data_IF_077511596213
#
_entry.id   IF_077511596213
#
_cell.length_a   1.000
_cell.length_b   1.000
_cell.length_c   1.000
_cell.angle_alpha   90.00
_cell.angle_beta   90.00
_cell.angle_gamma   90.00
#
_symmetry.space_group_name_H-M   'P 1'
#
loop_
_entity.id
_entity.type
_entity.pdbx_description
1 polymer ?
#
# COMPACT_ATOMS: atom_id res chain seq x y z
N UNK A 1 21.64 11.48 -28.92
CA UNK A 1 21.81 10.43 -29.95
C UNK A 1 21.54 11.48 -31.11
N UNK A 2 21.67 11.39 -32.27
CA UNK A 2 21.47 12.01 -33.67
C UNK A 2 21.33 10.82 -34.65
N UNK A 3 20.45 10.87 -35.64
CA UNK A 3 20.44 9.74 -36.81
C UNK A 3 19.40 9.22 -37.44
N UNK A 4 19.33 8.41 -37.90
CA UNK A 4 18.36 8.05 -39.11
C UNK A 4 17.61 7.27 -38.18
N UNK A 5 16.05 7.58 -38.74
CA UNK A 5 15.01 6.13 -38.77
C UNK A 5 15.24 5.37 -39.81
N UNK A 6 15.36 3.97 -39.88
CA UNK A 6 15.39 3.13 -41.11
C UNK A 6 14.51 1.72 -40.67
N UNK A 7 14.28 1.19 -41.79
CA UNK A 7 13.56 0.00 -41.57
C UNK A 7 14.79 -1.19 -40.69
N UNK A 8 13.70 -2.07 -39.95
CA UNK A 8 15.26 -2.93 -39.32
C UNK A 8 15.59 -3.49 -40.61
N UNK A 9 17.38 -4.21 -40.33
CA UNK A 9 17.81 -5.11 -41.26
C UNK A 9 18.01 -6.37 -40.66
N UNK A 10 17.24 -6.38 -39.56
CA UNK A 10 17.55 -8.10 -38.78
C UNK A 10 15.98 -8.54 -39.10
N UNK A 11 15.42 -7.71 -39.81
CA UNK A 11 13.79 -8.38 -39.53
C UNK A 11 12.96 -7.45 -38.55
N UNK A 12 11.57 -7.79 -38.29
CA UNK A 12 10.94 -7.03 -37.16
C UNK A 12 11.09 -7.71 -35.89
N UNK A 13 11.40 -7.23 -34.73
CA UNK A 13 11.91 -7.90 -33.46
C UNK A 13 9.87 -7.78 -32.69
N UNK A 14 9.24 -8.52 -33.02
CA UNK A 14 7.89 -8.68 -32.04
C UNK A 14 7.91 -8.21 -30.58
N UNK A 15 8.60 -8.11 -29.81
CA UNK A 15 9.29 -7.86 -28.42
C UNK A 15 8.79 -6.49 -28.27
N UNK A 16 8.81 -5.78 -29.35
CA UNK A 16 8.92 -4.31 -29.24
C UNK A 16 7.88 -3.47 -29.65
N UNK A 17 7.15 -2.45 -29.16
CA UNK A 17 6.15 -1.81 -29.90
C UNK A 17 6.66 -1.12 -31.15
N UNK A 18 8.11 -0.80 -31.43
CA UNK A 18 8.56 -0.19 -32.63
C UNK A 18 9.95 -1.04 -33.01
N UNK A 19 9.36 -2.56 -32.99
CA UNK A 19 10.16 -3.43 -33.45
C UNK A 19 10.25 -3.83 -35.35
N UNK A 20 9.69 -3.19 -36.19
CA UNK A 20 10.10 -2.74 -37.40
C UNK A 20 10.81 -1.70 -38.09
N UNK A 21 11.46 -0.88 -36.91
CA UNK A 21 12.77 0.77 -36.78
C UNK A 21 13.67 0.53 -36.39
N UNK A 22 14.82 0.80 -36.61
CA UNK A 22 16.04 0.77 -35.60
C UNK A 22 16.54 2.31 -35.91
N UNK A 23 16.90 2.76 -35.28
CA UNK A 23 17.91 4.12 -35.56
C UNK A 23 19.39 3.88 -35.87
N UNK A 24 19.68 4.34 -36.56
CA UNK A 24 21.38 4.16 -37.45
C UNK A 24 22.27 5.60 -36.47
N UNK A 25 22.59 5.36 -35.63
CA UNK A 25 23.22 6.30 -34.78
C UNK A 25 24.44 7.31 -35.71
N UNK A 26 24.29 8.54 -35.94
CA UNK A 26 25.50 8.86 -36.58
C UNK A 26 26.31 10.28 -35.46
N UNK A 27 25.81 10.28 -34.33
CA UNK A 27 26.43 11.04 -33.48
C UNK A 27 25.80 10.69 -32.02
N UNK A 28 26.82 9.93 -31.19
CA UNK A 28 26.40 9.87 -29.64
C UNK A 28 27.18 10.84 -28.11
N UNK A 29 26.13 11.45 -28.11
CA UNK A 29 26.78 12.35 -26.77
C UNK A 29 26.76 11.70 -25.38
N UNK A 30 27.33 11.40 -24.32
CA UNK A 30 27.28 11.07 -23.13
C UNK A 30 26.69 12.46 -22.31
N UNK A 31 25.43 12.40 -21.67
CA UNK A 31 25.57 13.34 -20.51
C UNK A 31 25.99 13.16 -19.26
N UNK A 32 25.95 11.96 -19.11
CA UNK A 32 26.28 11.61 -17.06
C UNK A 32 27.32 10.09 -17.53
N UNK A 33 28.40 9.90 -17.43
CA UNK A 33 28.92 8.84 -16.64
C UNK A 33 28.34 8.05 -15.67
N UNK A 34 28.26 6.60 -15.36
CA UNK A 34 27.51 5.91 -14.28
C UNK A 34 28.41 4.88 -14.21
N UNK A 35 28.37 4.19 -13.09
CA UNK A 35 29.25 2.86 -12.48
C UNK A 35 27.90 1.90 -12.68
N UNK A 36 28.69 0.42 -13.16
CA UNK A 36 27.63 -0.86 -13.51
C UNK A 36 26.97 -0.78 -11.89
N UNK A 37 25.61 -1.13 -12.38
CA UNK A 37 24.52 -1.17 -11.05
C UNK A 37 25.17 -2.39 -10.67
N UNK A 38 24.79 -2.82 -9.53
CA UNK A 38 25.31 -4.18 -9.18
C UNK A 38 24.28 -5.53 -8.92
N UNK A 39 23.58 -4.72 -9.49
CA UNK A 39 22.54 -6.30 -10.48
C UNK A 39 22.01 -5.56 -11.46
N UNK A 40 20.90 -6.32 -12.41
CA UNK A 40 20.17 -6.07 -13.27
C UNK A 40 18.81 -5.56 -13.50
N UNK A 41 18.59 -4.28 -13.48
CA UNK A 41 17.27 -3.66 -13.25
C UNK A 41 16.25 -4.63 -14.21
N UNK A 42 15.96 -5.41 -13.80
CA UNK A 42 14.72 -6.53 -14.75
C UNK A 42 13.96 -6.86 -14.16
N UNK A 43 12.33 -7.62 -14.74
CA UNK A 43 11.68 -8.39 -14.17
C UNK A 43 12.18 -10.01 -13.84
N UNK A 44 11.50 -9.83 -12.34
CA UNK A 44 11.66 -11.25 -12.12
C UNK A 44 13.22 -11.82 -12.02
N UNK A 45 13.98 -10.84 -11.62
CA UNK A 45 15.37 -10.79 -11.04
C UNK A 45 15.90 -11.95 -9.81
N UNK A 46 16.57 -12.84 -10.12
CA UNK A 46 17.17 -13.75 -9.21
C UNK A 46 18.24 -13.20 -8.24
N UNK A 47 18.31 -11.78 -8.35
CA UNK A 47 19.25 -11.44 -7.28
C UNK A 47 18.66 -11.91 -5.98
N UNK A 48 19.80 -12.03 -5.06
CA UNK A 48 19.34 -12.33 -3.55
C UNK A 48 18.99 -10.82 -3.21
N UNK A 49 17.52 -11.09 -1.83
CA UNK A 49 17.23 -10.10 -1.42
C UNK A 49 18.06 -9.34 -0.64
N UNK A 50 19.03 -9.80 -0.21
CA UNK A 50 19.89 -8.59 0.45
C UNK A 50 20.46 -7.68 -0.21
N UNK A 51 20.72 -7.88 -1.40
CA UNK A 51 21.51 -7.20 -2.27
C UNK A 51 20.32 -6.15 -2.95
N UNK A 52 19.70 -6.71 -2.90
CA UNK A 52 18.37 -6.01 -3.42
C UNK A 52 17.66 -4.92 -2.34
N UNK A 53 17.81 -5.36 -1.35
CA UNK A 53 17.77 -4.45 0.09
C UNK A 53 19.05 -3.23 0.42
N UNK A 54 20.01 -3.75 -0.15
CA UNK A 54 21.12 -2.82 0.09
C UNK A 54 21.28 -1.39 -0.52
N UNK A 55 20.92 -2.03 -2.33
CA UNK A 55 20.60 -1.12 -3.68
C UNK A 55 19.19 -0.69 -3.70
N UNK A 56 17.78 -0.61 -2.20
CA UNK A 56 16.54 -0.20 -2.16
C UNK A 56 16.12 0.32 -3.60
N UNK A 57 16.67 1.67 -3.93
CA UNK A 57 16.38 2.49 -4.55
C UNK A 57 16.86 2.27 -6.31
N UNK A 58 17.59 0.93 -6.55
CA UNK A 58 17.47 0.44 -7.65
C UNK A 58 16.92 -0.44 -8.05
N UNK A 59 16.55 -1.47 -6.97
CA UNK A 59 15.35 -2.49 -6.63
C UNK A 59 14.23 -1.79 -7.14
N UNK A 60 13.82 -0.67 -6.85
CA UNK A 60 12.57 0.14 -6.93
C UNK A 60 12.05 0.58 -8.28
N UNK A 61 13.60 0.15 -9.30
CA UNK A 61 13.27 0.52 -10.58
C UNK A 61 12.72 -0.28 -11.45
N UNK A 62 12.31 -1.43 -10.67
CA UNK A 62 11.99 -3.18 -11.20
C UNK A 62 10.84 -2.58 -11.69
N UNK A 63 10.29 -3.11 -12.76
CA UNK A 63 8.92 -2.91 -12.97
C UNK A 63 7.72 -3.71 -12.50
N UNK A 64 8.44 -4.95 -11.69
CA UNK A 64 7.30 -5.84 -11.27
C UNK A 64 6.89 -4.92 -9.61
N UNK A 65 8.43 -4.61 -9.29
CA UNK A 65 8.02 -3.96 -7.64
C UNK A 65 7.57 -2.37 -7.72
N UNK A 66 8.06 -1.74 -9.23
CA UNK A 66 6.89 -0.62 -9.17
C UNK A 66 5.51 -0.65 -9.57
N UNK A 67 5.32 -1.67 -10.06
CA UNK A 67 3.47 -2.25 -10.34
C UNK A 67 3.40 -1.60 -8.82
N UNK A 68 3.64 -2.89 -7.87
CA UNK A 68 2.94 -3.12 -6.32
C UNK A 68 3.19 -1.04 -5.50
N UNK A 69 3.96 -0.45 -5.94
CA UNK A 69 3.83 0.82 -5.59
C UNK A 69 2.87 1.69 -6.48
N UNK A 70 2.83 1.77 -7.59
CA UNK A 70 1.53 2.34 -8.22
C UNK A 70 0.27 2.29 -8.18
N UNK A 71 0.07 0.51 -7.76
CA UNK A 71 -0.87 -0.04 -7.39
C UNK A 71 -1.70 0.41 -5.83
N UNK A 72 -0.77 0.27 -4.89
CA UNK A 72 -0.92 0.77 -3.52
C UNK A 72 -1.43 2.12 -3.92
N UNK A 73 -0.63 3.07 -4.36
CA UNK A 73 -1.50 4.32 -4.91
C UNK A 73 -2.16 4.56 -5.28
N UNK A 74 -2.69 3.97 -6.42
CA UNK A 74 -4.26 4.18 -6.88
C UNK A 74 -5.32 3.54 -5.96
N UNK A 75 -5.14 2.36 -5.22
CA UNK A 75 -6.00 2.03 -4.37
C UNK A 75 -6.24 3.48 -3.16
N UNK A 76 -5.48 3.65 -2.65
CA UNK A 76 -4.98 5.15 -1.42
C UNK A 76 -6.12 5.93 -2.45
N UNK A 77 -6.04 6.47 -3.53
CA UNK A 77 -6.65 7.81 -4.53
C UNK A 77 -8.02 7.35 -4.53
N UNK A 78 -8.52 5.61 -4.64
CA UNK A 78 -9.28 5.22 -4.61
C UNK A 78 -10.41 5.21 -4.32
N UNK A 79 -9.63 5.03 -2.38
CA UNK A 79 -10.52 4.86 -1.36
C UNK A 79 -11.05 6.28 -0.98
N UNK A 80 -9.89 6.89 -0.87
CA UNK A 80 -10.70 8.06 -0.84
C UNK A 80 -11.71 8.86 -1.00
N UNK A 81 -11.83 8.62 -2.55
CA UNK A 81 -12.88 8.84 -3.80
C UNK A 81 -13.99 8.21 -3.44
N UNK A 82 -13.76 6.94 -2.85
CA UNK A 82 -15.05 6.29 -2.75
C UNK A 82 -15.81 6.95 -1.83
N UNK A 83 -15.08 6.66 -0.56
CA UNK A 83 -15.44 7.28 0.83
C UNK A 83 -15.92 8.63 0.84
N UNK A 84 -15.12 9.28 0.23
CA UNK A 84 -16.00 10.67 0.13
C UNK A 84 -17.37 10.87 -0.48
N UNK A 85 -17.53 10.34 -1.81
CA UNK A 85 -19.12 10.21 -2.26
C UNK A 85 -20.09 9.23 -1.15
N UNK A 86 -19.28 8.50 -0.65
CA UNK A 86 -20.22 7.59 0.85
C UNK A 86 -20.34 8.93 2.14
N UNK A 87 -19.91 10.00 2.03
CA UNK A 87 -20.02 11.18 2.93
C UNK A 87 -19.46 10.66 3.92
N UNK A 88 -18.17 9.99 3.85
CA UNK A 88 -17.18 10.24 4.98
C UNK A 88 -16.18 11.10 5.27
N UNK A 89 -15.91 11.57 6.06
CA UNK A 89 -14.30 12.69 6.26
C UNK A 89 -13.25 12.17 6.35
N UNK A 90 -12.41 12.63 5.72
CA UNK A 90 -10.98 11.96 6.09
C UNK A 90 -10.81 12.70 7.25
N UNK A 91 -10.32 12.24 8.66
CA UNK A 91 -9.87 13.32 9.31
C UNK A 91 -8.09 12.61 9.94
N UNK A 92 -7.28 13.42 10.05
CA UNK A 92 -5.77 12.73 10.24
C UNK A 92 -5.95 12.80 11.77
N UNK A 93 -5.54 12.08 12.38
CA UNK A 93 -4.87 11.59 14.10
C UNK A 93 -3.54 11.74 14.58
N UNK A 94 -3.70 12.22 15.72
CA UNK A 94 -2.23 12.83 16.47
C UNK A 94 -1.54 11.24 16.40
N UNK A 95 -0.09 11.03 15.93
CA UNK A 95 0.74 9.81 16.20
C UNK A 95 1.71 9.75 17.37
N UNK A 96 1.74 10.90 18.08
CA UNK A 96 2.58 10.93 19.33
C UNK A 96 1.56 11.04 20.50
N UNK A 97 1.05 10.28 20.96
CA UNK A 97 -0.09 9.63 21.63
C UNK A 97 0.25 9.39 23.54
N UNK A 98 -0.59 9.51 24.27
CA UNK A 98 -0.06 8.48 25.36
C UNK A 98 -0.66 7.06 25.23
N UNK A 99 0.23 6.22 25.77
CA UNK A 99 0.07 4.32 25.57
C UNK A 99 -1.44 4.27 25.93
N UNK A 100 -2.25 3.37 25.10
CA UNK A 100 -3.28 2.69 26.00
C UNK A 100 -3.52 1.68 25.52
N UNK A 101 -4.00 0.86 26.47
CA UNK A 101 -4.03 -0.38 26.12
C UNK A 101 -4.99 -1.46 25.47
N UNK A 102 -4.22 -1.36 23.96
CA UNK A 102 -5.21 -2.35 22.66
C UNK A 102 -4.73 -3.53 22.29
N UNK A 103 -4.21 -4.36 23.64
CA UNK A 103 -3.83 -5.56 22.98
C UNK A 103 -2.67 -5.67 22.85
N UNK A 104 -2.16 -4.89 21.56
CA UNK A 104 -0.14 -5.37 21.31
C UNK A 104 0.63 -4.25 22.62
N UNK A 105 1.77 -4.37 22.52
CA UNK A 105 2.79 -3.79 23.10
C UNK A 105 2.94 -2.43 22.26
N UNK A 106 2.62 -1.35 22.90
CA UNK A 106 3.41 0.08 22.14
C UNK A 106 4.77 0.30 21.85
N UNK A 107 5.25 0.80 20.84
CA UNK A 107 6.51 1.70 20.70
C UNK A 107 6.45 2.72 21.40
N UNK A 108 7.24 3.32 22.47
CA UNK A 108 7.64 3.76 23.52
C UNK A 108 8.29 5.05 22.57
N UNK A 109 7.84 6.36 22.39
CA UNK A 109 8.66 7.50 22.31
C UNK A 109 9.52 8.60 23.29
N UNK A 110 10.53 8.72 23.81
CA UNK A 110 11.20 9.32 24.98
C UNK A 110 11.21 11.00 24.87
N UNK A 111 10.32 11.68 25.76
CA UNK A 111 10.22 12.89 25.58
C UNK A 111 11.56 13.51 26.23
N UNK A 112 11.91 14.31 25.25
CA UNK A 112 13.54 15.11 25.47
C UNK A 112 13.17 16.08 26.25
N UNK A 113 12.08 17.24 26.52
CA UNK A 113 11.07 18.08 27.10
C UNK A 113 11.01 18.02 28.76
N UNK A 114 10.23 16.37 28.85
CA UNK A 114 9.91 15.92 30.22
C UNK A 114 10.95 14.66 30.41
N UNK A 115 11.76 15.04 31.16
CA UNK A 115 12.70 13.75 31.29
C UNK A 115 11.92 12.48 32.25
N UNK A 116 11.63 11.13 31.76
CA UNK A 116 10.81 9.91 32.59
C UNK A 116 9.46 9.73 31.86
N UNK A 117 9.45 10.76 30.72
CA UNK A 117 7.91 10.76 30.58
C UNK A 117 8.41 10.67 28.93
N UNK A 118 6.83 10.00 28.19
CA UNK A 118 7.14 8.93 27.10
C UNK A 118 5.74 9.20 26.31
N UNK A 119 5.88 9.40 24.79
CA UNK A 119 4.91 9.26 24.03
C UNK A 119 4.88 7.90 23.01
N UNK A 120 3.80 7.33 23.24
CA UNK A 120 3.56 6.10 22.06
C UNK A 120 2.94 6.45 20.89
N UNK A 121 3.61 5.36 20.29
CA UNK A 121 2.98 5.29 19.02
C UNK A 121 1.56 4.37 18.64
N UNK A 122 0.95 5.16 17.87
CA UNK A 122 -0.89 3.97 18.13
C UNK A 122 -1.00 3.12 17.46
N UNK A 123 -1.31 2.10 18.34
CA UNK A 123 -1.78 0.43 17.55
C UNK A 123 -3.08 1.05 16.47
N UNK A 124 -3.86 1.69 16.50
CA UNK A 124 -4.65 2.13 15.45
C UNK A 124 -5.60 3.61 16.37
N UNK A 125 -5.85 4.17 15.63
CA UNK A 125 -6.72 5.55 15.92
C UNK A 125 -8.07 5.51 16.99
N UNK A 126 -8.35 4.14 17.65
CA UNK A 126 -9.29 3.92 18.21
C UNK A 126 -9.95 4.83 19.11
N UNK A 127 -9.05 5.91 20.44
CA UNK A 127 -9.42 6.54 21.03
C UNK A 127 -10.35 8.01 20.28
N UNK A 128 -9.39 8.26 19.17
CA UNK A 128 -9.50 9.40 18.26
C UNK A 128 -10.99 9.03 17.57
N UNK A 129 -10.79 7.98 16.89
CA UNK A 129 -11.91 8.02 16.58
C UNK A 129 -13.43 7.79 17.23
N UNK A 130 -13.50 7.37 18.39
CA UNK A 130 -14.63 7.05 19.08
C UNK A 130 -14.62 8.62 19.44
N UNK A 131 -14.13 9.41 19.58
CA UNK A 131 -14.20 10.83 20.53
C UNK A 131 -14.38 11.97 19.54
N UNK A 132 -14.24 11.29 18.11
CA UNK A 132 -15.16 12.13 17.23
C UNK A 132 -16.39 11.78 16.82
N UNK A 133 -16.67 10.18 17.33
CA UNK A 133 -18.27 9.84 16.87
C UNK A 133 -18.95 10.89 17.99
N UNK A 134 -18.36 10.78 18.90
CA UNK A 134 -18.77 12.08 20.36
C UNK A 134 -19.03 13.67 20.02
N UNK A 135 -18.35 13.39 19.18
CA UNK A 135 -18.87 15.16 18.63
C UNK A 135 -19.40 15.69 17.08
N UNK A 136 -19.91 14.47 16.64
CA UNK A 136 -21.12 14.24 15.49
C UNK A 136 -20.48 14.24 14.49
N UNK A 137 -18.85 13.26 14.21
CA UNK A 137 -18.60 13.37 12.73
C UNK A 137 -19.16 12.18 12.56
N UNK A 138 -19.86 11.85 11.86
CA UNK A 138 -20.71 10.42 11.71
C UNK A 138 -20.16 9.32 10.86
N UNK A 139 -19.30 9.90 10.17
CA UNK A 139 -19.03 8.95 8.96
C UNK A 139 -17.33 9.50 8.74
N UNK A 140 -16.93 8.92 9.70
CA UNK A 140 -15.21 9.52 9.94
C UNK A 140 -14.22 8.11 9.08
N UNK A 141 -13.28 8.50 8.25
CA UNK A 141 -11.69 7.89 7.68
C UNK A 141 -10.73 8.08 7.87
N UNK A 142 -9.48 7.29 7.76
CA UNK A 142 -8.53 7.81 7.60
C UNK A 142 -7.44 6.51 7.10
N UNK A 143 -6.30 6.88 6.21
CA UNK A 143 -5.11 5.66 5.66
C UNK A 143 -4.11 6.08 7.15
N UNK A 144 -4.30 5.02 7.66
CA UNK A 144 -3.71 5.57 9.37
C UNK A 144 -2.43 4.62 9.42
N UNK A 145 -1.49 5.11 9.82
CA UNK A 145 -0.43 4.76 10.04
C UNK A 145 -0.32 4.08 11.51
N UNK A 146 0.00 2.95 11.68
CA UNK A 146 -0.22 1.98 12.85
C UNK A 146 0.96 0.89 12.86
N UNK A 147 1.03 0.98 14.11
CA UNK A 147 2.62 0.33 15.22
C UNK A 147 2.57 -0.55 16.20
N UNK A 148 2.57 -2.10 15.89
CA UNK A 148 2.38 -2.68 17.14
C UNK A 148 3.58 -3.39 17.28
N UNK A 149 4.45 -3.50 18.74
CA UNK A 149 5.79 -4.01 18.97
C UNK A 149 5.05 -5.44 19.06
N UNK A 150 5.09 -6.62 18.36
CA UNK A 150 4.46 -7.96 18.57
C UNK A 150 5.25 -8.91 17.83
N UNK A 151 5.32 -10.31 17.97
CA UNK A 151 6.41 -11.33 17.27
C UNK A 151 6.02 -11.13 15.63
N UNK A 152 6.99 -11.33 15.04
CA UNK A 152 6.46 -10.94 13.52
C UNK A 152 6.43 -12.67 12.46
N UNK A 153 4.99 -12.55 12.40
CA UNK A 153 4.53 -13.77 11.14
C UNK A 153 5.02 -13.38 9.79
N UNK A 154 4.67 -14.31 8.84
CA UNK A 154 5.00 -13.69 7.47
C UNK A 154 4.08 -12.51 6.67
N UNK A 155 3.03 -12.85 7.57
CA UNK A 155 2.21 -11.46 6.53
C UNK A 155 2.17 -10.14 7.72
N UNK A 156 2.98 -10.49 8.94
CA UNK A 156 2.91 -9.35 9.52
C UNK A 156 3.88 -8.57 9.69
N UNK A 157 3.69 -7.17 9.90
CA UNK A 157 4.68 -5.82 9.87
C UNK A 157 4.39 -4.99 11.03
N UNK A 158 5.93 -4.33 12.00
CA UNK A 158 5.85 -3.69 13.56
C UNK A 158 4.88 -2.55 12.95
N UNK A 159 5.28 -1.90 11.52
CA UNK A 159 4.83 -0.48 10.97
C UNK A 159 4.00 -0.97 10.20
N UNK A 160 2.40 -0.86 10.01
CA UNK A 160 1.31 -1.04 8.82
C UNK A 160 0.57 0.09 8.31
N UNK A 161 -0.22 -0.42 7.45
CA UNK A 161 -1.40 0.87 7.17
C UNK A 161 -2.64 0.50 7.16
N UNK A 162 -3.75 0.79 7.33
CA UNK A 162 -4.66 0.68 7.57
C UNK A 162 -5.69 1.48 6.98
N UNK A 163 -6.84 1.12 6.31
CA UNK A 163 -7.91 2.01 6.15
C UNK A 163 -8.45 1.83 7.11
N UNK A 164 -8.94 2.96 8.12
CA UNK A 164 -9.71 2.87 9.25
C UNK A 164 -10.84 3.63 9.42
N UNK A 165 -12.42 3.11 9.56
CA UNK A 165 -13.57 3.86 9.11
C UNK A 165 -13.87 3.45 10.85
N UNK A 166 -15.01 4.40 11.31
CA UNK A 166 -15.54 4.31 12.51
C UNK A 166 -17.33 5.47 11.35
N UNK A 167 -18.30 4.72 11.74
CA UNK A 167 -19.78 5.32 11.62
C UNK A 167 -20.65 5.26 12.87
N UNK A 168 -21.47 6.32 13.20
CA UNK A 168 -22.83 6.33 14.03
C UNK A 168 -23.78 5.86 13.41
N UNK A 169 -24.67 5.31 14.29
CA UNK A 169 -26.50 4.84 13.56
C UNK A 169 -26.15 4.17 12.43
N UNK A 170 -25.63 2.94 12.53
CA UNK A 170 -25.66 2.19 11.96
C UNK A 170 -25.20 0.70 12.71
N UNK A 171 -26.33 -0.27 11.15
CA UNK A 171 -26.20 -2.13 11.80
C UNK A 171 -24.72 -2.85 11.40
N UNK A 172 -24.38 -3.83 11.71
CA UNK A 172 -23.73 -4.73 11.01
C UNK A 172 -23.37 -4.39 9.77
N UNK A 173 -25.09 -4.83 9.16
CA UNK A 173 -24.74 -5.11 7.95
C UNK A 173 -24.53 -3.76 7.08
N UNK A 174 -24.62 -2.63 7.55
CA UNK A 174 -24.53 -1.16 6.34
C UNK A 174 -22.91 -0.91 6.62
N UNK A 175 -22.17 -1.57 7.94
CA UNK A 175 -20.91 -1.44 7.89
C UNK A 175 -20.23 -2.56 6.87
N UNK A 176 -20.80 -3.94 6.80
CA UNK A 176 -20.40 -4.81 5.62
C UNK A 176 -21.22 -4.72 4.42
N UNK A 177 -21.93 -3.99 4.08
CA UNK A 177 -22.50 -3.11 2.75
C UNK A 177 -21.12 -2.07 2.36
N UNK A 178 -20.91 -1.12 3.19
CA UNK A 178 -19.78 0.15 2.73
C UNK A 178 -18.07 -1.23 2.05
N UNK A 179 -18.13 -1.95 3.16
CA UNK A 179 -16.73 -2.78 2.69
C UNK A 179 -16.62 -3.32 1.41
N UNK A 180 -17.60 -3.74 1.34
CA UNK A 180 -17.83 -5.06 0.16
C UNK A 180 -17.66 -4.41 -1.14
N UNK A 181 -18.67 -3.19 -1.22
CA UNK A 181 -18.58 -2.14 -1.84
C UNK A 181 -17.06 -1.16 -2.69
N UNK A 182 -16.42 -1.11 -1.70
CA UNK A 182 -15.13 -0.71 -1.34
C UNK A 182 -14.00 -1.95 -2.24
N UNK A 183 -14.21 -3.00 -1.41
CA UNK A 183 -12.98 -4.13 -2.06
C UNK A 183 -13.74 -4.28 -3.30
N UNK A 184 -14.87 -4.63 -3.81
CA UNK A 184 -15.14 -4.71 -5.03
C UNK A 184 -14.73 -3.86 -6.06
N UNK A 185 -14.40 -2.58 -6.06
CA UNK A 185 -14.03 -1.41 -6.95
C UNK A 185 -11.98 -1.41 -6.69
N UNK A 186 -12.03 -1.64 -5.45
CA UNK A 186 -10.11 -2.26 -4.87
C UNK A 186 -9.73 -3.31 -5.90
N UNK A 187 -10.82 -4.62 -6.58
CA UNK A 187 -10.56 -5.34 -7.30
C UNK A 187 -10.67 -5.66 -8.49
N UNK A 188 -11.07 -4.29 -8.95
CA UNK A 188 -11.61 -4.02 -10.57
C UNK A 188 -10.32 -3.16 -11.17
N UNK A 189 -9.46 -2.42 -10.13
CA UNK A 189 -8.27 -2.26 -10.31
C UNK A 189 -6.91 -3.55 -10.99
N UNK A 190 -7.07 -4.31 -10.45
CA UNK A 190 -6.60 -5.55 -11.29
C UNK A 190 -7.10 -6.73 -12.04
N UNK A 191 -8.33 -5.69 -12.08
CA UNK A 191 -9.02 -7.02 -13.53
C UNK A 191 -9.91 -8.01 -12.35
N UNK A 192 -10.23 -7.90 -11.55
CA UNK A 192 -10.86 -9.43 -10.96
C UNK A 192 -11.92 -8.48 -10.47
N UNK A 193 -12.82 -9.08 -11.10
CA UNK A 193 -14.66 -9.46 -10.34
C UNK A 193 -14.92 -9.80 -9.61
N UNK A 194 -15.48 -9.14 -8.33
CA UNK A 194 -15.59 -9.57 -6.76
C UNK A 194 -17.34 -9.69 -7.15
N UNK A 195 -17.98 -10.98 -6.78
CA UNK A 195 -19.48 -10.92 -7.03
C UNK A 195 -19.99 -10.70 -5.26
N UNK A 196 -21.15 -9.92 -5.30
CA UNK A 196 -21.87 -9.69 -4.32
C UNK A 196 -22.77 -9.70 -4.31
N UNK A 197 -23.63 -10.24 -2.66
CA UNK A 197 -22.66 -9.72 -1.27
C UNK A 197 -21.88 -11.24 -1.58
N UNK A 198 -20.66 -10.68 -0.80
CA UNK A 198 -19.60 -11.73 -0.37
C UNK A 198 -20.27 -12.70 0.76
N UNK A 199 -19.87 -14.05 0.02
CA UNK A 199 -20.20 -15.48 1.44
C UNK A 199 -20.03 -14.90 2.91
N UNK A 200 -21.11 -14.61 3.51
CA UNK A 200 -20.32 -14.38 5.15
C UNK A 200 -20.64 -15.60 5.89
N UNK A 201 -19.74 -16.40 6.65
CA UNK A 201 -19.89 -17.69 7.55
C UNK A 201 -19.72 -17.26 8.78
N UNK A 202 -19.91 -17.81 10.10
CA UNK A 202 -19.55 -17.77 11.31
C UNK A 202 -17.80 -17.35 11.64
N UNK A 203 -17.27 -17.13 12.53
CA UNK A 203 -16.26 -17.55 12.77
C UNK A 203 -16.15 -19.23 13.15
N UNK A 204 -17.03 -19.45 14.27
CA UNK A 204 -17.04 -20.78 14.35
C UNK A 204 -16.74 -22.25 13.21
N UNK A 205 -17.39 -22.24 12.07
CA UNK A 205 -17.34 -22.73 10.83
C UNK A 205 -16.01 -22.51 10.30
N UNK A 206 -15.28 -21.54 9.99
CA UNK A 206 -13.74 -21.30 9.30
C UNK A 206 -12.65 -22.70 9.97
N UNK A 207 -13.07 -21.47 11.20
CA UNK A 207 -11.88 -22.67 12.90
C UNK A 207 -12.58 -24.34 12.45
N UNK A 208 -13.55 -24.64 11.80
CA UNK A 208 -13.83 -25.97 11.91
C UNK A 208 -13.61 -27.02 10.25
N UNK A 209 -13.43 -25.64 9.65
CA UNK A 209 -13.10 -26.18 7.63
C UNK A 209 -11.93 -26.16 7.40
N UNK A 210 -10.88 -25.46 8.26
CA UNK A 210 -9.62 -25.20 7.97
C UNK A 210 -8.80 -26.80 8.23
N UNK A 211 -8.49 -27.52 6.66
CA UNK A 211 -7.50 -28.59 7.22
C UNK A 211 -6.31 -28.37 8.29
N UNK A 212 -6.26 -29.22 9.34
CA UNK A 212 -4.99 -29.32 10.74
C UNK A 212 -3.95 -29.39 9.73
#
# INVERSE_FOLDING_TARGET
MTGKVEARSGGVNENLATGGIEVRAESLRILSESETPPFPIEENSKTKEELRLKYRFLDLRRPDIQRNLILRSKIAILTRQFLAEEGFLEIETPTLIKSTPEGARDYLVPSRVHPGSFYALPQSPQLFKQLLMCSGYDRYFQIAKCFRDEDLRADRQPEFTQIDMELSFVDVDDVIDVNERLLQKMFRLIDVEVPLPIPSMTVSYTHLTLPT
#
